data_IF_564429716771
#
_entry.id   IF_564429716771
#
_cell.length_a   1.000
_cell.length_b   1.000
_cell.length_c   1.000
_cell.angle_alpha   90.00
_cell.angle_beta   90.00
_cell.angle_gamma   90.00
#
_symmetry.space_group_name_H-M   'P 1'
#
loop_
_entity.id
_entity.type
_entity.pdbx_description
1 polymer ?
#
# COMPACT_ATOMS: atom_id res chain seq x y z
N UNK A 1 1.34 -7.46 10.51
CA UNK A 1 -0.18 -7.82 9.90
C UNK A 1 -1.48 -6.93 9.92
N UNK A 2 -1.77 -6.48 10.67
CA UNK A 2 -3.14 -5.49 11.20
C UNK A 2 -2.55 -4.22 10.09
N UNK A 3 -1.34 -3.81 10.02
CA UNK A 3 -1.79 -2.52 8.72
C UNK A 3 -1.11 -3.01 7.70
N UNK A 4 -0.71 -3.95 7.32
CA UNK A 4 -0.72 -4.23 5.97
C UNK A 4 -2.38 -4.93 5.37
N UNK A 5 -2.99 -4.92 6.25
CA UNK A 5 -4.64 -5.48 5.88
C UNK A 5 -5.36 -4.27 6.04
N UNK A 6 -5.05 -3.16 6.62
CA UNK A 6 -5.51 -1.63 6.78
C UNK A 6 -5.35 -1.06 5.10
N UNK A 7 -4.49 -1.56 4.42
CA UNK A 7 -4.24 -0.27 3.36
C UNK A 7 -5.10 -0.82 2.09
N UNK A 8 -5.49 -2.47 2.32
CA UNK A 8 -5.89 -3.17 0.76
C UNK A 8 -7.46 -3.03 1.17
N UNK A 9 -7.91 -2.32 2.11
CA UNK A 9 -8.95 -2.25 2.65
C UNK A 9 -10.13 -0.78 2.69
N UNK A 10 -9.61 -0.02 2.54
CA UNK A 10 -10.35 1.36 2.23
C UNK A 10 -10.86 1.57 0.85
N UNK A 11 -10.16 1.39 0.04
CA UNK A 11 -10.18 1.88 -1.21
C UNK A 11 -10.33 0.53 -2.01
N UNK A 12 -10.30 -0.47 -1.39
CA UNK A 12 -11.08 -1.34 -2.28
C UNK A 12 -12.97 -1.59 -2.33
N UNK A 13 -13.10 -0.99 -1.70
CA UNK A 13 -14.58 -0.85 -1.78
C UNK A 13 -15.05 0.76 -2.24
N UNK A 14 -14.26 1.53 -2.62
CA UNK A 14 -14.08 3.09 -3.20
C UNK A 14 -13.75 2.90 -4.56
N UNK A 15 -13.44 2.00 -4.79
CA UNK A 15 -12.09 1.36 -6.44
C UNK A 15 -13.75 0.53 -7.09
N UNK A 16 -14.10 -0.32 -6.19
CA UNK A 16 -15.73 -0.88 -6.68
C UNK A 16 -16.38 0.20 -6.57
N UNK A 17 -16.90 0.97 -5.88
CA UNK A 17 -17.67 2.11 -5.94
C UNK A 17 -17.96 3.06 -7.02
N UNK A 18 -16.06 3.11 -7.65
CA UNK A 18 -16.07 4.05 -8.83
C UNK A 18 -16.31 3.10 -10.33
N UNK A 19 -15.59 2.01 -10.05
CA UNK A 19 -15.76 0.65 -11.42
C UNK A 19 -17.46 0.57 -11.42
N UNK A 20 -18.20 0.48 -10.38
CA UNK A 20 -19.80 1.08 -10.11
C UNK A 20 -20.17 2.38 -11.38
N UNK A 21 -19.69 3.00 -10.58
CA UNK A 21 -20.24 4.66 -10.85
C UNK A 21 -19.32 4.97 -12.46
N UNK A 22 -18.22 4.02 -12.58
CA UNK A 22 -17.83 4.29 -14.26
C UNK A 22 -19.02 3.46 -15.12
N UNK A 23 -19.08 1.69 -14.22
CA UNK A 23 -20.05 1.11 -15.09
C UNK A 23 -21.43 1.94 -15.25
N UNK A 24 -22.08 2.75 -14.43
CA UNK A 24 -22.90 3.24 -14.10
C UNK A 24 -23.22 4.60 -15.52
N UNK A 25 -22.40 4.86 -16.06
CA UNK A 25 -21.76 5.96 -16.62
C UNK A 25 -21.23 5.58 -17.99
N UNK A 26 -20.90 4.49 -17.72
CA UNK A 26 -20.41 3.71 -19.43
C UNK A 26 -21.75 2.95 -20.10
N UNK A 27 -22.60 3.15 -18.96
CA UNK A 27 -23.68 1.98 -19.30
C UNK A 27 -24.56 3.26 -20.15
N UNK A 28 -24.30 4.50 -20.49
CA UNK A 28 -25.35 5.86 -20.69
C UNK A 28 -24.06 6.08 -21.94
N UNK A 29 -22.81 5.70 -21.97
CA UNK A 29 -21.72 6.03 -22.97
C UNK A 29 -21.39 4.87 -23.90
N UNK A 30 -21.82 3.93 -24.48
CA UNK A 30 -21.28 3.45 -25.17
C UNK A 30 -20.01 2.47 -25.28
N UNK A 31 -20.12 0.88 -24.64
CA UNK A 31 -19.44 -0.40 -25.20
C UNK A 31 -18.01 -0.19 -25.26
N UNK A 32 -17.52 0.00 -24.07
CA UNK A 32 -16.10 -0.80 -24.30
C UNK A 32 -16.01 -2.23 -24.15
N UNK A 33 -15.24 -2.82 -25.15
CA UNK A 33 -15.42 -3.80 -25.42
C UNK A 33 -14.42 -4.93 -24.44
N UNK A 34 -14.81 -5.12 -23.21
CA UNK A 34 -14.90 -5.96 -22.14
C UNK A 34 -15.40 -7.31 -22.16
N UNK A 35 -15.25 -8.22 -23.48
CA UNK A 35 -16.03 -9.68 -23.06
C UNK A 35 -16.38 -9.57 -21.47
N UNK A 36 -17.39 -9.72 -20.87
CA UNK A 36 -17.74 -10.30 -19.68
C UNK A 36 -17.76 -11.84 -20.03
N UNK A 37 -16.74 -12.35 -19.34
CA UNK A 37 -16.58 -13.91 -19.64
C UNK A 37 -18.01 -14.68 -19.25
N UNK A 38 -18.37 -14.97 -20.69
CA UNK A 38 -19.95 -15.98 -20.77
C UNK A 38 -19.44 -16.75 -19.59
N UNK A 39 -20.45 -16.76 -18.29
CA UNK A 39 -20.35 -17.75 -17.42
C UNK A 39 -21.20 -18.92 -17.84
N UNK A 40 -20.93 -20.36 -18.71
CA UNK A 40 -21.73 -21.13 -19.07
C UNK A 40 -22.52 -22.05 -17.99
N UNK A 41 -22.21 -21.93 -16.36
CA UNK A 41 -22.61 -22.15 -15.91
C UNK A 41 -24.13 -22.02 -15.09
N UNK A 42 -25.20 -21.99 -15.06
CA UNK A 42 -26.47 -21.18 -14.49
C UNK A 42 -26.58 -21.40 -12.75
N UNK A 43 -25.76 -21.92 -12.23
CA UNK A 43 -25.77 -22.21 -11.22
C UNK A 43 -25.00 -20.85 -10.93
N UNK A 44 -23.48 -21.14 -11.33
CA UNK A 44 -22.39 -20.50 -11.05
C UNK A 44 -23.18 -18.81 -11.10
N UNK A 45 -23.77 -18.64 -12.45
CA UNK A 45 -24.57 -17.40 -12.59
C UNK A 45 -25.33 -17.28 -11.06
N UNK A 46 -26.11 -18.20 -10.44
CA UNK A 46 -27.24 -17.71 -9.52
C UNK A 46 -25.81 -17.26 -8.12
N UNK A 47 -25.36 -18.30 -8.02
CA UNK A 47 -24.16 -17.74 -7.08
C UNK A 47 -23.54 -16.48 -7.14
N UNK A 48 -23.49 -16.18 -8.50
CA UNK A 48 -22.44 -14.61 -8.61
C UNK A 48 -23.36 -13.90 -8.19
N UNK A 49 -24.62 -13.62 -8.34
CA UNK A 49 -25.74 -12.74 -7.94
C UNK A 49 -26.23 -12.61 -6.38
N UNK A 50 -25.75 -13.72 -5.90
CA UNK A 50 -25.94 -13.62 -4.51
C UNK A 50 -24.68 -12.91 -3.72
N UNK A 51 -23.30 -13.17 -4.09
CA UNK A 51 -22.36 -12.78 -3.80
C UNK A 51 -22.34 -11.16 -3.98
N UNK A 52 -22.95 -10.77 -5.30
CA UNK A 52 -22.70 -9.64 -5.41
C UNK A 52 -23.95 -8.72 -4.50
N UNK A 53 -24.89 -9.47 -4.14
CA UNK A 53 -26.27 -8.57 -3.42
C UNK A 53 -25.39 -8.36 -2.03
N UNK A 54 -24.33 -9.67 -1.64
CA UNK A 54 -23.77 -9.51 -0.35
C UNK A 54 -22.90 -8.20 -0.05
N UNK A 55 -21.96 -8.28 -1.28
CA UNK A 55 -21.32 -6.97 -1.07
C UNK A 55 -21.54 -5.59 -1.05
N UNK A 56 -22.57 -5.55 -1.78
CA UNK A 56 -23.68 -4.43 -2.01
C UNK A 56 -24.04 -3.82 -0.13
N UNK A 57 -24.45 -5.16 0.55
CA UNK A 57 -24.82 -5.29 2.16
C UNK A 57 -23.77 -5.09 2.99
N UNK A 58 -22.70 -5.52 2.04
CA UNK A 58 -21.35 -5.03 2.83
C UNK A 58 -20.78 -3.28 3.17
N UNK A 59 -21.19 -3.08 1.79
CA UNK A 59 -20.60 -2.32 1.85
C UNK A 59 -21.07 -0.96 2.07
N UNK A 60 -23.00 -0.96 2.00
CA UNK A 60 -23.70 -0.24 3.10
C UNK A 60 -23.21 0.11 4.57
N UNK A 61 -22.87 -1.25 4.93
CA UNK A 61 -22.42 -1.40 6.60
C UNK A 61 -21.56 -0.94 7.06
N UNK A 62 -20.24 -0.55 5.61
CA UNK A 62 -19.01 -0.18 6.14
C UNK A 62 -19.28 1.25 6.19
N UNK A 63 -20.12 1.70 5.14
CA UNK A 63 -20.26 3.38 5.02
C UNK A 63 -20.79 3.94 6.21
N UNK A 64 -21.80 3.07 6.70
CA UNK A 64 -22.46 3.44 8.06
C UNK A 64 -21.63 3.70 8.81
N UNK A 65 -20.34 2.39 9.17
CA UNK A 65 -19.46 2.46 10.42
C UNK A 65 -18.32 3.52 9.71
N UNK A 66 -17.76 4.20 8.95
CA UNK A 66 -17.19 4.85 8.37
C UNK A 66 -17.58 6.39 9.44
N UNK A 67 -18.65 6.40 8.35
CA UNK A 67 -19.39 7.85 9.39
C UNK A 67 -19.93 8.25 10.77
N UNK A 68 -19.80 6.95 11.37
CA UNK A 68 -19.93 6.55 12.82
C UNK A 68 -18.82 7.07 13.82
N UNK A 69 -19.63 8.19 14.44
CA UNK A 69 -17.98 8.67 15.53
C UNK A 69 -17.40 7.09 16.78
N UNK A 70 -15.65 7.25 17.08
CA UNK A 70 -15.94 7.01 17.96
C UNK A 70 -15.64 6.47 19.34
N UNK A 71 -16.59 5.87 20.09
CA UNK A 71 -16.85 6.12 21.47
C UNK A 71 -16.12 5.42 22.38
N UNK A 72 -15.10 5.93 22.95
CA UNK A 72 -14.35 6.11 23.63
C UNK A 72 -14.19 4.95 25.03
N UNK A 73 -15.88 4.59 25.44
CA UNK A 73 -15.93 3.78 26.49
C UNK A 73 -16.37 2.49 25.98
N UNK A 74 -16.37 2.09 24.44
CA UNK A 74 -16.68 1.01 24.03
C UNK A 74 -15.32 0.05 23.95
N UNK A 75 -14.77 -0.96 24.87
CA UNK A 75 -13.56 -1.76 24.76
C UNK A 75 -13.57 -2.72 24.13
N UNK A 76 -14.25 -3.77 23.89
CA UNK A 76 -14.19 -4.49 23.19
C UNK A 76 -14.70 -5.19 21.61
N UNK A 77 -15.44 -3.57 21.19
CA UNK A 77 -16.52 -4.31 20.14
C UNK A 77 -16.69 -2.86 19.44
N UNK A 78 -15.24 -1.73 20.03
CA UNK A 78 -15.50 -0.43 19.26
C UNK A 78 -15.92 -0.43 17.50
N UNK A 79 -16.08 0.94 16.91
CA UNK A 79 -16.62 0.67 15.83
C UNK A 79 -15.65 0.20 15.01
N UNK A 80 -14.51 0.96 15.47
CA UNK A 80 -13.05 0.29 14.31
C UNK A 80 -13.36 -1.05 14.24
N UNK A 81 -13.25 -1.59 15.69
CA UNK A 81 -12.90 -3.35 15.74
C UNK A 81 -14.09 -3.74 14.57
N UNK A 82 -15.50 -3.15 14.42
CA UNK A 82 -16.19 -3.91 13.76
C UNK A 82 -16.44 -3.61 12.48
N UNK A 83 -15.49 -2.55 11.94
CA UNK A 83 -15.85 -2.07 10.69
C UNK A 83 -14.58 -3.15 10.25
N UNK A 84 -13.75 -3.43 11.20
CA UNK A 84 -12.36 -4.65 10.57
C UNK A 84 -12.97 -5.85 9.78
N UNK A 85 -13.79 -6.54 10.73
CA UNK A 85 -14.31 -7.54 10.28
C UNK A 85 -15.27 -7.43 9.27
N UNK A 86 -16.17 -6.45 9.09
CA UNK A 86 -16.68 -6.12 8.01
C UNK A 86 -16.31 -6.35 6.50
N UNK A 87 -14.45 -5.53 6.35
CA UNK A 87 -14.43 -5.23 5.54
C UNK A 87 -13.55 -6.13 5.33
N UNK A 88 -13.35 -7.05 5.96
CA UNK A 88 -12.01 -8.37 6.13
C UNK A 88 -13.26 -9.18 5.28
N UNK A 89 -14.43 -9.70 5.59
CA UNK A 89 -15.44 -10.13 5.04
C UNK A 89 -15.60 -9.63 3.80
N UNK A 90 -15.64 -8.63 3.56
CA UNK A 90 -15.92 -8.27 2.04
C UNK A 90 -14.74 -8.64 1.12
N UNK A 91 -13.23 -8.51 1.40
CA UNK A 91 -12.12 -8.69 0.82
C UNK A 91 -12.78 -10.34 0.40
N UNK A 92 -13.19 -11.15 1.47
CA UNK A 92 -13.41 -12.77 1.11
C UNK A 92 -14.23 -12.79 0.11
N UNK A 93 -15.22 -12.09 0.05
CA UNK A 93 -16.65 -12.70 -0.71
C UNK A 93 -16.07 -11.72 -2.28
N UNK A 94 -15.44 -10.69 -2.29
CA UNK A 94 -14.87 -10.47 -3.43
C UNK A 94 -14.00 -10.96 -4.52
N UNK A 95 -12.63 -11.85 -3.74
CA UNK A 95 -12.15 -12.72 -4.37
C UNK A 95 -12.96 -14.13 -4.41
N UNK A 96 -13.95 -14.29 -4.19
CA UNK A 96 -14.79 -15.43 -4.49
C UNK A 96 -15.79 -15.03 -5.74
N UNK A 97 -16.07 -13.33 -6.21
CA UNK A 97 -16.20 -12.89 -7.29
C UNK A 97 -15.77 -13.08 -8.65
N UNK A 98 -14.28 -12.77 -7.94
CA UNK A 98 -13.02 -12.87 -9.01
C UNK A 98 -12.95 -14.27 -9.66
N UNK A 99 -12.94 -14.79 -8.57
CA UNK A 99 -12.31 -16.60 -8.94
C UNK A 99 -13.32 -17.04 -10.21
N UNK A 100 -14.98 -16.98 -9.92
CA UNK A 100 -15.84 -16.70 -10.51
C UNK A 100 -15.74 -16.51 -12.00
N UNK A 101 -15.20 -14.77 -12.25
CA UNK A 101 -15.28 -14.30 -13.31
C UNK A 101 -14.32 -14.51 -13.66
N UNK A 102 -12.88 -15.49 -13.45
CA UNK A 102 -11.68 -15.50 -13.77
C UNK A 102 -11.18 -14.45 -14.08
N UNK A 103 -10.72 -13.33 -13.44
CA UNK A 103 -10.34 -12.21 -12.97
C UNK A 103 -9.57 -11.94 -12.02
N UNK A 104 -8.22 -11.40 -12.60
CA UNK A 104 -7.61 -11.39 -11.05
C UNK A 104 -8.20 -10.30 -10.15
N UNK A 105 -7.91 -10.47 -8.79
CA UNK A 105 -8.39 -9.92 -7.49
C UNK A 105 -7.51 -8.44 -7.19
N UNK A 106 -6.68 -7.80 -8.07
CA UNK A 106 -6.37 -6.65 -7.87
C UNK A 106 -6.50 -4.88 -7.73
N UNK A 107 -7.47 -5.47 -8.00
CA UNK A 107 -8.14 -4.05 -7.80
C UNK A 107 -7.98 -3.07 -8.71
N UNK A 108 -7.62 -3.15 -9.58
CA UNK A 108 -6.31 -2.47 -11.01
C UNK A 108 -5.17 -1.25 -9.74
N UNK A 109 -4.75 -1.79 -8.60
CA UNK A 109 -3.84 -1.80 -7.51
C UNK A 109 -2.80 -2.00 -8.27
N UNK A 110 -1.61 -0.71 -8.66
CA UNK A 110 -0.89 -1.26 -9.37
C UNK A 110 0.33 -1.97 -8.47
N UNK A 111 0.65 -1.86 -7.21
CA UNK A 111 1.16 -2.82 -6.66
C UNK A 111 0.97 -3.88 -6.14
N UNK A 112 -0.62 -4.41 -6.44
CA UNK A 112 -0.53 -5.95 -6.68
C UNK A 112 -0.03 -6.57 -7.91
N UNK A 113 -0.01 -6.16 -9.17
CA UNK A 113 0.11 -6.04 -10.38
C UNK A 113 1.62 -7.02 -10.09
N UNK A 114 2.30 -7.77 -11.22
CA UNK A 114 3.39 -8.27 -11.00
C UNK A 114 4.30 -7.08 -11.74
N UNK A 115 5.55 -6.60 -10.79
CA UNK A 115 6.30 -5.85 -11.02
C UNK A 115 7.88 -6.40 -12.02
N UNK A 116 8.23 -5.64 -12.85
CA UNK A 116 8.64 -5.70 -13.91
C UNK A 116 10.25 -4.33 -13.55
N UNK A 117 11.39 -4.79 -13.28
CA UNK A 117 12.43 -4.37 -13.19
C UNK A 117 13.67 -4.59 -14.68
N UNK A 118 13.56 -3.36 -14.93
CA UNK A 118 14.93 -2.84 -16.14
C UNK A 118 16.31 -1.62 -15.70
N UNK A 119 16.88 -2.23 -14.49
CA UNK A 119 17.47 -1.11 -13.97
C UNK A 119 19.21 -1.52 -14.23
N UNK A 120 19.30 -2.56 -14.15
CA UNK A 120 20.66 -3.56 -14.40
C UNK A 120 21.09 -3.23 -16.24
N UNK A 121 22.40 -3.30 -16.78
CA UNK A 121 22.46 -3.74 -17.89
C UNK A 121 22.80 -5.12 -18.37
N UNK A 122 22.26 -6.07 -17.79
CA UNK A 122 22.11 -7.69 -17.44
C UNK A 122 20.65 -7.88 -17.30
N UNK A 123 20.31 -8.25 -18.81
CA UNK A 123 18.94 -8.98 -18.64
C UNK A 123 18.28 -9.79 -17.75
N UNK A 124 19.18 -11.01 -17.86
CA UNK A 124 19.20 -12.12 -16.57
C UNK A 124 19.08 -11.66 -14.66
N UNK A 125 19.86 -10.53 -14.76
CA UNK A 125 19.88 -10.43 -13.15
C UNK A 125 18.43 -9.31 -12.83
N UNK A 126 17.85 -8.81 -14.19
CA UNK A 126 16.76 -8.37 -13.56
C UNK A 126 15.58 -8.90 -13.52
N UNK A 127 15.40 -10.19 -14.70
CA UNK A 127 14.57 -11.38 -14.68
C UNK A 127 14.73 -12.48 -12.90
N UNK A 128 15.88 -12.20 -12.55
CA UNK A 128 16.18 -13.01 -11.42
C UNK A 128 15.54 -12.73 -10.07
N UNK A 129 15.92 -11.02 -9.92
CA UNK A 129 15.26 -9.94 -8.62
C UNK A 129 14.04 -9.96 -9.12
N UNK A 130 13.23 -9.55 -10.21
CA UNK A 130 11.59 -9.27 -10.20
C UNK A 130 10.80 -10.68 -10.39
N UNK A 131 11.15 -12.02 -10.54
CA UNK A 131 10.64 -13.69 -10.10
C UNK A 131 11.11 -13.65 -8.53
N UNK A 132 11.95 -13.33 -8.17
CA UNK A 132 12.56 -13.13 -6.68
C UNK A 132 10.98 -12.51 -5.42
N UNK A 133 10.60 -11.07 -6.25
CA UNK A 133 9.92 -10.03 -5.66
C UNK A 133 8.67 -10.68 -5.93
N UNK A 134 8.51 -11.33 -7.00
CA UNK A 134 6.56 -11.14 -7.36
C UNK A 134 6.16 -12.41 -6.88
N UNK A 135 7.44 -13.41 -6.36
CA UNK A 135 6.97 -14.58 -5.58
C UNK A 135 6.79 -14.58 -4.22
N UNK A 136 7.23 -13.43 -3.48
CA UNK A 136 7.79 -12.99 -2.17
C UNK A 136 7.11 -11.68 -1.76
N UNK A 137 7.03 -10.96 -2.35
CA UNK A 137 6.11 -9.61 -2.36
C UNK A 137 6.67 -8.84 -1.00
N UNK A 138 7.64 -9.74 -0.73
CA UNK A 138 8.73 -8.68 0.39
C UNK A 138 9.74 -7.79 0.24
N UNK A 139 10.30 -6.73 0.65
CA UNK A 139 11.15 -5.59 0.45
C UNK A 139 12.55 -6.22 0.54
N UNK A 140 12.93 -6.73 -0.07
CA UNK A 140 14.78 -7.17 -0.40
C UNK A 140 15.54 -6.60 -0.10
N UNK A 141 16.18 -7.18 1.15
CA UNK A 141 17.27 -6.27 1.73
C UNK A 141 18.56 -6.59 0.60
N UNK A 142 19.94 -5.76 0.56
CA UNK A 142 20.85 -5.77 0.17
C UNK A 142 21.46 -7.05 -0.03
N UNK A 143 21.61 -8.17 0.92
CA UNK A 143 21.89 -9.41 0.55
C UNK A 143 21.33 -10.16 -0.27
N UNK A 144 19.92 -10.20 -0.62
CA UNK A 144 18.55 -10.93 -1.06
C UNK A 144 19.28 -10.41 -2.40
N UNK A 145 19.53 -9.15 -2.69
CA UNK A 145 19.78 -8.70 -3.94
C UNK A 145 21.25 -9.25 -4.41
N UNK A 146 22.46 -9.43 -3.43
CA UNK A 146 23.71 -9.73 -4.10
C UNK A 146 23.39 -10.84 -4.20
N UNK A 147 22.91 -11.99 -3.26
CA UNK A 147 22.81 -13.44 -3.44
C UNK A 147 21.94 -13.27 -5.03
N UNK A 148 21.06 -12.63 -5.40
CA UNK A 148 20.46 -12.88 -6.70
C UNK A 148 21.48 -12.86 -7.74
N UNK A 149 22.12 -11.81 -7.60
CA UNK A 149 23.22 -11.58 -8.54
C UNK A 149 23.79 -12.55 -8.71
N UNK A 150 24.93 -12.96 -7.86
CA UNK A 150 25.61 -14.53 -7.47
C UNK A 150 24.57 -15.43 -8.33
N UNK A 151 23.55 -15.89 -8.15
CA UNK A 151 22.68 -16.96 -8.53
C UNK A 151 22.72 -16.99 -10.02
N UNK A 152 22.50 -15.55 -10.83
CA UNK A 152 22.24 -14.94 -12.21
C UNK A 152 23.35 -15.03 -12.76
N UNK A 153 24.50 -14.82 -12.04
CA UNK A 153 26.32 -15.09 -12.62
C UNK A 153 26.44 -16.45 -12.87
N UNK A 154 25.98 -17.18 -12.02
CA UNK A 154 26.60 -18.63 -12.29
C UNK A 154 25.66 -19.18 -13.60
N UNK A 155 24.23 -18.76 -13.03
CA UNK A 155 23.55 -19.33 -14.30
C UNK A 155 23.62 -19.41 -15.82
N UNK A 156 24.07 -17.71 -15.86
CA UNK A 156 24.53 -17.53 -17.41
C UNK A 156 26.53 -17.71 -17.69
N UNK A 157 26.93 -18.33 -16.91
CA UNK A 157 28.64 -18.45 -17.15
C UNK A 157 29.39 -16.98 -17.44
N UNK A 158 28.50 -15.98 -16.48
CA UNK A 158 29.67 -14.89 -17.26
C UNK A 158 30.77 -14.37 -16.64
N UNK A 159 31.19 -15.00 -15.20
CA UNK A 159 32.39 -14.69 -14.70
C UNK A 159 32.84 -13.71 -14.52
N UNK A 160 31.79 -12.70 -13.50
CA UNK A 160 31.87 -11.58 -12.81
C UNK A 160 32.72 -11.50 -11.89
N UNK A 161 33.53 -10.85 -11.44
CA UNK A 161 34.56 -10.64 -10.59
C UNK A 161 33.99 -10.45 -9.22
N UNK A 162 34.33 -11.00 -8.07
CA UNK A 162 33.26 -9.86 -6.86
C UNK A 162 33.26 -8.76 -6.53
N UNK A 163 33.81 -7.91 -6.82
CA UNK A 163 34.26 -6.69 -6.92
C UNK A 163 33.14 -5.64 -7.91
N UNK A 164 32.92 -6.38 -9.15
CA UNK A 164 31.66 -6.23 -9.66
C UNK A 164 30.44 -6.52 -9.65
N UNK A 165 30.11 -7.86 -8.83
CA UNK A 165 29.28 -8.18 -8.41
C UNK A 165 28.36 -7.58 -7.10
N UNK A 166 29.27 -6.74 -6.44
CA UNK A 166 28.95 -5.94 -5.46
C UNK A 166 28.66 -4.55 -5.71
N UNK A 167 29.53 -4.16 -6.93
CA UNK A 167 28.81 -2.84 -7.37
C UNK A 167 27.57 -3.14 -7.82
N UNK A 168 27.34 -4.23 -8.79
CA UNK A 168 26.19 -4.09 -9.64
C UNK A 168 24.40 -4.41 -8.40
N UNK A 169 25.63 -5.81 -7.31
CA UNK A 169 24.19 -5.48 -6.53
C UNK A 169 24.18 -4.24 -5.64
N UNK A 170 24.45 -3.14 -5.46
CA UNK A 170 24.63 -2.13 -4.85
C UNK A 170 23.45 -1.10 -5.68
N UNK A 171 23.92 -1.18 -7.00
CA UNK A 171 23.24 0.01 -7.96
C UNK A 171 21.42 -0.81 -8.08
N UNK A 172 21.57 -1.55 -8.22
CA UNK A 172 20.68 -2.87 -8.49
C UNK A 172 19.55 -2.98 -7.39
N UNK A 173 19.68 -2.71 -6.16
CA UNK A 173 19.27 -2.36 -4.88
C UNK A 173 18.73 -1.13 -4.80
N UNK A 174 19.55 0.02 -4.61
CA UNK A 174 18.97 1.37 -4.87
C UNK A 174 18.10 1.46 -5.67
N UNK A 175 18.08 1.24 -7.03
CA UNK A 175 17.14 1.44 -8.06
C UNK A 175 16.22 0.83 -7.69
N UNK A 176 16.04 -0.34 -7.52
CA UNK A 176 14.68 -1.55 -7.47
C UNK A 176 14.17 -0.98 -6.04
N UNK A 177 14.88 -0.55 -5.14
CA UNK A 177 14.36 -0.23 -3.87
C UNK A 177 14.01 0.91 -3.67
N UNK A 178 14.12 1.83 -4.59
CA UNK A 178 13.26 3.25 -5.08
C UNK A 178 12.03 3.06 -5.84
N UNK A 179 12.04 2.58 -6.99
CA UNK A 179 11.48 1.92 -7.67
C UNK A 179 9.68 1.38 -6.91
N UNK A 180 10.29 0.10 -6.02
CA UNK A 180 9.01 -0.32 -4.74
C UNK A 180 8.88 0.93 -3.88
N UNK A 181 10.03 1.71 -3.60
CA UNK A 181 9.39 3.00 -2.46
C UNK A 181 8.23 3.75 -3.62
N UNK A 182 8.96 4.39 -4.96
CA UNK A 182 7.66 4.83 -5.51
C UNK A 182 6.08 3.96 -5.81
N UNK A 183 6.28 2.97 -6.40
CA UNK A 183 5.06 1.91 -6.33
C UNK A 183 4.09 2.19 -5.14
N UNK A 184 4.92 2.08 -3.83
CA UNK A 184 4.04 2.70 -2.65
C UNK A 184 3.50 3.61 -2.45
N UNK A 185 4.37 4.66 -2.73
CA UNK A 185 4.04 5.94 -2.24
C UNK A 185 2.63 6.37 -3.48
N UNK A 186 3.33 6.14 -4.59
CA UNK A 186 1.82 6.13 -5.40
C UNK A 186 0.59 5.50 -5.08
N UNK A 187 0.43 4.12 -4.54
CA UNK A 187 -0.41 3.74 -3.94
C UNK A 187 -1.08 4.16 -2.87
N UNK A 188 -0.31 4.64 -1.53
CA UNK A 188 -0.68 5.50 -0.24
C UNK A 188 -1.73 6.70 -0.78
N UNK A 189 -0.24 7.27 -2.27
CA UNK A 189 -1.49 8.72 -2.72
C UNK A 189 -2.68 8.50 -3.24
N UNK A 190 -2.97 7.64 -4.15
CA UNK A 190 -4.18 7.47 -4.60
C UNK A 190 -5.06 7.01 -3.71
N UNK A 191 -4.63 6.14 -2.51
CA UNK A 191 -5.21 5.72 -1.37
C UNK A 191 -5.95 7.18 -0.60
N UNK A 192 -5.02 8.35 -0.54
CA UNK A 192 -5.28 9.13 0.36
C UNK A 192 -6.04 10.26 -0.24
N UNK A 193 -6.18 10.37 -1.81
CA UNK A 193 -6.93 11.38 -2.39
C UNK A 193 -8.30 10.63 -2.26
N UNK A 194 -8.64 9.26 -2.38
CA UNK A 194 -9.83 8.93 -2.18
C UNK A 194 -10.83 9.54 -1.20
N UNK A 195 -10.00 9.60 -0.10
CA UNK A 195 -10.82 10.38 1.37
C UNK A 195 -10.95 11.93 1.30
N UNK A 196 -10.10 12.55 0.23
CA UNK A 196 -10.27 13.82 0.69
C UNK A 196 -11.43 14.61 -0.52
N UNK A 197 -12.47 15.24 0.21
CA UNK A 197 -13.49 15.73 -0.56
C UNK A 197 -12.84 17.19 -1.23
N UNK A 198 -13.24 18.03 -1.89
CA UNK A 198 -12.61 18.88 -2.93
C UNK A 198 -13.01 20.08 -2.15
N UNK A 199 -12.45 19.95 -0.63
CA UNK A 199 -13.01 21.30 0.06
C UNK A 199 -11.57 21.78 0.11
N UNK A 200 -11.31 23.69 0.60
CA UNK A 200 -10.22 24.32 0.08
C UNK A 200 -9.94 23.98 1.76
N UNK A 201 -8.71 23.80 1.90
CA UNK A 201 -7.91 24.32 3.10
C UNK A 201 -8.23 25.37 4.26
N UNK A 202 -8.62 25.37 5.21
CA UNK A 202 -9.34 26.59 6.40
C UNK A 202 -8.38 27.36 6.26
N UNK A 203 -7.15 27.00 6.49
CA UNK A 203 -5.89 27.73 7.11
C UNK A 203 -5.37 28.61 6.22
N UNK A 204 -6.16 28.69 4.83
CA UNK A 204 -5.62 29.92 4.02
C UNK A 204 -6.52 31.13 3.65
N UNK A 205 -7.45 30.93 4.62
CA UNK A 205 -8.03 32.11 4.88
C UNK A 205 -8.12 32.23 6.38
N UNK A 206 -7.76 31.55 7.47
CA UNK A 206 -7.80 31.87 8.37
C UNK A 206 -5.74 32.04 9.12
N UNK A 207 -5.67 32.97 9.29
CA UNK A 207 -3.74 33.60 9.73
C UNK A 207 -3.75 32.98 10.83
N UNK A 208 -4.73 32.85 12.11
CA UNK A 208 -4.60 32.69 13.53
C UNK A 208 -3.98 30.72 13.41
N UNK A 209 -4.94 30.49 12.62
CA UNK A 209 -4.97 29.04 12.69
C UNK A 209 -3.84 28.89 11.61
N UNK A 210 -3.27 29.36 10.34
CA UNK A 210 -1.85 28.95 9.68
C UNK A 210 -0.68 29.03 10.76
N UNK A 211 -0.82 30.13 11.78
CA UNK A 211 0.11 30.64 12.59
C UNK A 211 0.24 28.94 13.55
N UNK A 212 -0.86 28.53 14.28
CA UNK A 212 -0.81 27.64 15.06
C UNK A 212 -0.15 26.36 14.03
N UNK A 213 -0.73 26.24 12.93
CA UNK A 213 -0.09 24.82 12.43
C UNK A 213 1.36 24.93 12.33
N UNK A 214 1.86 26.06 11.83
CA UNK A 214 3.45 26.60 11.46
C UNK A 214 4.40 26.17 13.00
N UNK A 215 3.50 26.48 14.24
CA UNK A 215 4.16 26.06 15.73
C UNK A 215 3.86 24.57 15.68
N UNK A 216 2.91 23.80 15.48
CA UNK A 216 2.50 22.24 15.48
C UNK A 216 3.34 21.47 14.82
N UNK A 217 3.72 22.04 13.35
CA UNK A 217 5.01 21.84 12.35
C UNK A 217 6.79 21.23 12.77
N UNK A 218 6.25 22.74 13.31
CA UNK A 218 7.92 23.01 14.30
C UNK A 218 7.95 21.89 15.38
N UNK A 219 6.66 21.87 16.66
CA UNK A 219 7.09 21.59 17.53
C UNK A 219 7.37 18.98 17.10
N UNK A 220 5.95 18.97 15.91
CA UNK A 220 6.60 17.86 15.81
C UNK A 220 8.16 17.46 14.99
N UNK A 221 8.53 18.46 14.23
CA UNK A 221 10.12 17.74 13.97
C UNK A 221 10.98 17.71 15.44
N UNK A 222 10.70 18.85 16.60
CA UNK A 222 11.56 18.80 17.06
C UNK A 222 11.50 17.41 18.01
N UNK A 223 10.15 17.37 18.19
CA UNK A 223 10.03 15.68 18.87
C UNK A 223 10.20 14.12 18.35
N UNK A 224 10.22 14.19 17.15
CA UNK A 224 10.20 13.43 16.02
C UNK A 224 11.94 12.96 16.55
N UNK A 225 12.77 14.11 16.00
CA UNK A 225 14.10 14.26 16.13
C UNK A 225 14.41 13.56 18.00
N UNK A 226 13.70 14.37 18.64
CA UNK A 226 14.41 14.03 20.35
C UNK A 226 13.93 12.39 20.35
N UNK A 227 12.81 11.54 20.00
CA UNK A 227 12.81 10.10 20.24
C UNK A 227 13.70 9.65 19.07
N UNK A 228 13.85 9.94 18.20
CA UNK A 228 15.05 9.15 17.42
C UNK A 228 16.40 9.37 17.78
N UNK A 229 16.82 10.57 18.60
CA UNK A 229 18.53 10.47 19.35
C UNK A 229 18.42 10.19 20.62
N UNK A 230 16.89 9.66 21.24
CA UNK A 230 17.13 9.12 22.67
C UNK A 230 17.15 7.33 22.31
N UNK A 231 16.31 7.31 20.80
CA UNK A 231 16.85 5.36 20.69
C UNK A 231 18.49 5.18 20.50
N UNK A 232 19.07 6.39 19.21
CA UNK A 232 20.24 6.24 19.51
C UNK A 232 21.61 6.02 20.15
N UNK A 233 21.08 6.85 21.65
CA UNK A 233 21.33 7.21 22.99
C UNK A 233 21.94 5.91 23.42
N UNK A 234 20.25 5.04 23.83
CA UNK A 234 20.37 4.12 24.26
C UNK A 234 21.00 2.55 23.67
N UNK A 235 20.93 2.71 22.15
CA UNK A 235 22.05 1.67 21.34
C UNK A 235 23.54 1.82 21.98
N UNK A 236 23.74 3.00 21.64
CA UNK A 236 25.21 3.57 22.26
C UNK A 236 25.38 3.42 23.31
N UNK A 237 24.56 3.17 24.79
CA UNK A 237 24.63 3.20 26.22
C UNK A 237 24.77 3.96 26.63
N UNK A 238 24.64 5.57 26.32
CA UNK A 238 24.44 6.59 26.68
C UNK A 238 23.07 6.46 27.29
N UNK A 239 23.36 6.76 29.01
CA UNK A 239 21.78 6.78 29.77
C UNK A 239 21.13 8.08 29.70
N UNK A 240 19.95 8.17 29.60
CA UNK A 240 19.19 9.61 29.46
C UNK A 240 19.48 10.86 30.17
N UNK A 241 20.03 10.80 31.01
CA UNK A 241 20.49 11.74 31.57
C UNK A 241 21.90 12.74 30.60
N UNK A 242 22.01 12.52 29.51
CA UNK A 242 23.46 13.15 28.97
C UNK A 242 23.19 14.10 28.28
N UNK A 243 21.39 13.61 27.43
CA UNK A 243 21.09 14.82 26.55
C UNK A 243 20.00 16.10 26.62
N UNK A 244 20.50 16.76 27.89
CA UNK A 244 19.51 17.88 28.47
C UNK A 244 20.11 19.22 27.98
N UNK A 245 21.79 19.17 28.05
CA UNK A 245 22.71 19.71 28.38
C UNK A 245 23.67 20.22 26.79
N UNK A 246 23.22 19.94 25.73
CA UNK A 246 23.70 20.48 24.32
C UNK A 246 22.70 21.58 23.92
N UNK A 247 22.39 23.00 24.55
CA UNK A 247 21.93 23.95 23.92
C UNK A 247 23.39 24.74 23.73
N UNK A 248 23.19 24.70 22.34
CA UNK A 248 24.53 25.94 21.84
C UNK A 248 24.32 27.20 22.69
N UNK A 249 25.80 27.31 23.12
CA UNK A 249 25.94 28.73 24.06
C UNK A 249 25.69 29.43 22.76
N UNK A 250 25.78 30.83 22.93
CA UNK A 250 25.61 31.61 22.03
C UNK A 250 26.55 32.71 21.71
#
# INVERSE_FOLDING_TARGET
TYVKLDRYRTQFIKVYNKVCEIKGKLADAAVSNDEEPVIECPKKRRHLKKLEKTLRALNLKIKKLEEKEVDWSDEDNGTYVKLDRYRTQFIKVYNKVCEIKGKLADADRPYLRKVSFAGTTYPHINRCIERYYNKHRDFPDFQDIKKLVIIANEQENIQLPPIKIQEIAAAAFKEFGEMLKRLRQYDDYDVLISYLDQQVDPARDDKQLQEQLNMNAMLFRKKEQEVIDKFAAEEAGLGSADLSDNKPKK
#
